data_IF_349722277745
#
_entry.id   IF_349722277745
#
_cell.length_a   1.000
_cell.length_b   1.000
_cell.length_c   1.000
_cell.angle_alpha   90.00
_cell.angle_beta   90.00
_cell.angle_gamma   90.00
#
_symmetry.space_group_name_H-M   'P 1'
#
loop_
_entity.id
_entity.type
_entity.pdbx_description
1 polymer ?
#
# COMPACT_ATOMS: atom_id res chain seq x y z
N UNK A 1 -0.55 14.28 -0.50
CA UNK A 1 -0.03 14.25 1.05
C UNK A 1 -0.58 14.52 2.22
N UNK A 2 -1.16 13.75 3.01
CA UNK A 2 -1.94 14.56 4.09
C UNK A 2 -1.03 14.73 4.82
N UNK A 3 -0.13 14.11 5.43
CA UNK A 3 0.57 14.70 6.55
C UNK A 3 0.87 14.02 8.06
N UNK A 4 0.49 14.45 8.98
CA UNK A 4 0.37 13.90 10.10
C UNK A 4 -1.15 13.91 10.63
N UNK A 5 -1.28 12.45 10.75
CA UNK A 5 -3.02 12.82 11.85
C UNK A 5 -3.49 11.55 10.63
N UNK A 6 -4.94 12.13 11.04
CA UNK A 6 -6.16 11.34 10.45
C UNK A 6 -6.79 12.19 8.87
N UNK A 7 -6.31 11.88 8.13
CA UNK A 7 -6.46 12.95 6.79
C UNK A 7 -7.45 12.21 5.82
N UNK A 8 -8.15 12.83 5.12
CA UNK A 8 -9.08 12.07 3.99
C UNK A 8 -8.24 13.16 2.54
N UNK A 9 -7.98 12.66 1.62
CA UNK A 9 -7.43 12.79 0.51
C UNK A 9 -8.21 12.61 -0.49
N UNK A 10 -8.41 13.44 -2.04
CA UNK A 10 -9.21 13.05 -2.69
C UNK A 10 -8.46 13.83 -4.27
N UNK A 11 -7.95 12.14 -5.08
CA UNK A 11 -6.98 12.87 -6.33
C UNK A 11 -8.09 13.35 -7.40
N UNK A 12 -9.16 12.81 -7.64
CA UNK A 12 -10.45 13.70 -8.15
C UNK A 12 -10.37 13.07 -9.78
N UNK A 13 -10.08 13.44 -10.74
CA UNK A 13 -10.14 13.14 -11.89
C UNK A 13 -8.74 13.22 -12.40
N UNK A 14 -8.34 12.18 -13.43
CA UNK A 14 -7.66 12.02 -13.73
C UNK A 14 -6.02 11.14 -13.25
N UNK A 15 -4.95 11.22 -13.38
CA UNK A 15 -4.10 10.34 -13.11
C UNK A 15 -3.62 10.96 -11.70
N UNK A 16 -3.92 10.98 -10.53
CA UNK A 16 -3.37 11.06 -9.37
C UNK A 16 -2.44 10.45 -8.35
N UNK A 17 -1.43 11.06 -7.59
CA UNK A 17 -0.73 10.35 -6.42
C UNK A 17 -1.19 10.43 -5.59
N UNK A 18 -1.32 9.73 -4.65
CA UNK A 18 -2.00 10.20 -3.20
C UNK A 18 -1.06 9.39 -2.14
N UNK A 19 -0.03 10.23 -1.64
CA UNK A 19 0.58 9.63 -0.31
C UNK A 19 -0.04 10.32 0.96
N UNK A 20 -0.72 9.75 2.02
CA UNK A 20 -1.03 9.72 2.92
C UNK A 20 -0.14 10.60 4.52
N UNK A 21 0.67 9.81 4.21
CA UNK A 21 1.93 10.00 4.98
C UNK A 21 1.40 9.42 6.40
N UNK A 22 1.78 9.64 7.72
CA UNK A 22 1.95 9.44 9.14
C UNK A 22 -0.10 9.43 9.22
N UNK A 23 -0.64 8.37 9.66
CA UNK A 23 -1.67 8.70 10.22
C UNK A 23 -3.00 7.65 10.00
N UNK A 24 -4.01 7.22 10.54
CA UNK A 24 -4.91 6.61 9.43
C UNK A 24 -5.87 7.07 8.67
N UNK A 25 -5.25 7.67 7.46
CA UNK A 25 -6.26 8.16 6.33
C UNK A 25 -7.15 7.51 5.69
N UNK A 26 -8.07 8.43 5.20
CA UNK A 26 -8.91 7.77 3.74
C UNK A 26 -8.42 8.59 2.48
N UNK A 27 -8.17 7.89 1.77
CA UNK A 27 -7.50 7.75 0.06
C UNK A 27 -8.50 7.94 -0.52
N UNK A 28 -9.46 8.71 -1.46
CA UNK A 28 -9.71 8.48 -3.00
C UNK A 28 -9.22 8.30 -3.72
N UNK A 29 -8.87 7.82 -4.61
CA UNK A 29 -8.39 7.96 -5.63
C UNK A 29 -9.51 8.76 -6.98
N UNK A 30 -10.54 8.04 -7.46
CA UNK A 30 -11.47 8.86 -8.89
C UNK A 30 -11.97 7.69 -8.64
N UNK A 31 -13.38 8.24 -9.11
CA UNK A 31 -14.54 7.56 -10.07
C UNK A 31 -14.09 7.70 -11.57
N UNK A 32 -13.11 7.10 -12.21
CA UNK A 32 -12.51 7.20 -13.62
C UNK A 32 -11.23 5.84 -13.76
N UNK A 33 -11.13 5.89 -15.00
CA UNK A 33 -9.84 5.27 -15.62
C UNK A 33 -8.91 5.37 -15.72
N UNK A 34 -8.44 6.05 -15.07
CA UNK A 34 -7.10 6.68 -15.17
C UNK A 34 -6.24 6.05 -13.69
N UNK A 35 -5.11 6.02 -13.96
CA UNK A 35 -4.38 5.28 -12.97
C UNK A 35 -3.61 6.03 -11.44
N UNK A 36 -4.41 5.92 -10.56
CA UNK A 36 -4.10 6.59 -9.60
C UNK A 36 -2.88 5.80 -8.58
N UNK A 37 -2.12 6.30 -8.10
CA UNK A 37 -0.89 6.03 -7.31
C UNK A 37 -1.08 6.46 -5.87
N UNK A 38 -1.13 5.09 -5.43
CA UNK A 38 -1.28 5.44 -3.92
C UNK A 38 0.32 4.57 -3.17
N UNK A 39 0.88 6.12 -2.55
CA UNK A 39 2.92 5.80 -2.47
C UNK A 39 2.54 5.50 -0.38
N UNK A 40 3.48 4.73 -0.22
CA UNK A 40 3.89 4.35 1.12
C UNK A 40 5.88 3.89 0.83
N UNK A 41 6.48 4.66 2.08
CA UNK A 41 7.66 5.20 2.07
C UNK A 41 8.38 4.92 3.12
N UNK A 42 7.39 4.79 4.47
CA UNK A 42 7.82 4.76 5.69
C UNK A 42 6.64 3.42 6.57
N UNK A 43 6.70 2.29 7.01
CA UNK A 43 6.10 1.31 7.47
C UNK A 43 5.09 2.35 8.91
N UNK A 44 5.39 3.19 8.86
CA UNK A 44 4.37 4.24 9.89
C UNK A 44 3.54 5.17 9.19
N UNK A 45 3.68 4.78 7.81
CA UNK A 45 2.67 6.02 7.00
C UNK A 45 1.13 5.11 7.34
N UNK A 46 1.66 3.40 7.37
CA UNK A 46 -0.13 2.88 7.76
C UNK A 46 -0.01 1.73 8.45
N UNK A 47 0.55 1.79 9.51
CA UNK A 47 0.98 0.87 11.03
C UNK A 47 -0.24 -0.26 11.17
N UNK A 48 0.31 -1.70 11.32
CA UNK A 48 -0.75 -2.63 11.68
C UNK A 48 -1.50 -2.23 13.01
N UNK A 49 -1.56 -1.12 13.29
CA UNK A 49 -2.60 -0.49 14.37
C UNK A 49 -3.51 -0.01 13.31
N UNK A 50 -4.61 -0.80 14.12
CA UNK A 50 -6.08 -0.73 13.11
C UNK A 50 -6.57 1.12 13.52
N UNK A 51 -6.41 1.60 14.40
CA UNK A 51 -6.65 2.66 14.84
C UNK A 51 -5.66 4.10 13.45
N UNK A 52 -4.41 3.62 13.23
CA UNK A 52 -3.71 4.20 12.36
C UNK A 52 -3.50 3.59 10.60
N UNK A 53 -4.24 2.24 10.63
CA UNK A 53 -4.60 1.62 9.05
C UNK A 53 -5.17 2.40 8.62
N UNK A 54 -4.80 2.90 7.24
CA UNK A 54 -5.16 3.26 6.07
C UNK A 54 -6.23 2.96 5.13
N UNK A 55 -6.96 3.67 4.69
CA UNK A 55 -8.06 3.06 3.69
C UNK A 55 -8.57 3.65 2.78
N UNK A 56 -8.15 2.69 1.24
CA UNK A 56 -8.14 3.56 0.50
C UNK A 56 -9.93 3.25 0.10
N UNK A 57 -10.38 3.83 -1.06
CA UNK A 57 -11.57 3.96 -1.79
C UNK A 57 -11.19 4.23 -3.17
N UNK A 58 -12.49 3.83 -3.55
CA UNK A 58 -12.56 3.89 -5.26
C UNK A 58 -11.43 3.23 -6.22
N UNK A 59 -10.52 2.13 -5.30
CA UNK A 59 -9.28 1.46 -6.17
C UNK A 59 -9.95 0.71 -7.19
N UNK A 60 -9.28 0.39 -8.53
CA UNK A 60 -9.55 -0.11 -9.67
C UNK A 60 -8.36 -1.28 -9.62
N UNK A 61 -8.42 -2.10 -9.76
CA UNK A 61 -7.59 -3.51 -9.69
C UNK A 61 -7.59 -3.73 -11.11
N UNK A 62 -5.96 -3.63 -11.63
CA UNK A 62 -5.59 -4.07 -13.09
C UNK A 62 -5.43 -2.28 -13.46
N UNK A 63 -5.67 -1.00 -12.43
CA UNK A 63 -5.99 0.12 -13.52
C UNK A 63 -5.40 0.73 -12.38
N UNK A 64 -5.30 1.14 -10.83
CA UNK A 64 -4.34 1.60 -9.94
C UNK A 64 -2.93 0.75 -8.82
N UNK A 65 -2.79 1.66 -8.28
CA UNK A 65 -1.23 0.99 -7.95
C UNK A 65 -1.01 1.48 -6.43
N UNK A 66 -0.58 0.41 -6.39
CA UNK A 66 0.14 0.88 -4.43
C UNK A 66 1.93 0.64 -5.18
N UNK A 67 2.36 1.94 -4.72
CA UNK A 67 3.92 2.39 -4.87
C UNK A 67 5.03 1.62 -3.38
N UNK A 68 5.36 0.62 -3.76
CA UNK A 68 6.30 0.62 -2.36
C UNK A 68 7.85 1.12 -2.34
N UNK A 69 7.86 1.43 -3.84
CA UNK A 69 9.53 1.51 -4.47
C UNK A 69 10.27 2.45 -3.41
N UNK A 70 9.53 3.21 -2.26
CA UNK A 70 10.01 4.25 -1.89
C UNK A 70 10.29 3.45 0.10
N UNK A 71 9.55 2.61 0.03
CA UNK A 71 10.18 1.84 1.45
C UNK A 71 10.57 0.58 1.37
N UNK A 72 11.81 0.68 1.70
CA UNK A 72 13.06 -0.52 2.07
C UNK A 72 12.24 -1.53 2.63
N UNK A 73 12.76 -2.50 1.78
CA UNK A 73 12.20 -3.81 2.21
C UNK A 73 12.88 -4.47 3.34
N UNK A 74 14.09 -4.48 3.63
CA UNK A 74 15.09 -4.87 4.48
C UNK A 74 15.54 -3.86 5.25
N UNK A 75 15.21 -3.73 6.33
CA UNK A 75 15.83 -2.46 7.62
C UNK A 75 16.66 -3.36 8.70
N UNK A 76 17.40 -4.73 8.09
CA UNK A 76 18.72 -5.00 8.67
C UNK A 76 19.66 -4.53 7.86
N UNK A 77 19.78 -4.45 7.05
CA UNK A 77 20.84 -4.13 5.71
C UNK A 77 20.82 -2.36 5.47
N UNK A 78 21.69 -1.80 5.32
CA UNK A 78 21.56 -0.15 5.09
C UNK A 78 21.47 0.03 3.45
N UNK A 79 21.03 -1.21 2.36
CA UNK A 79 21.16 -1.26 1.23
C UNK A 79 19.35 -0.56 1.33
N UNK A 80 18.74 0.17 -0.37
CA UNK A 80 17.49 0.29 -0.31
C UNK A 80 17.07 -1.42 -0.98
N UNK A 81 16.51 -2.06 -0.26
CA UNK A 81 16.41 -3.25 -0.87
C UNK A 81 14.72 -3.61 -1.53
N UNK A 82 14.20 -3.47 -2.67
CA UNK A 82 12.86 -3.83 -2.87
C UNK A 82 12.12 -5.00 -2.26
N UNK A 83 10.97 -4.86 -2.42
CA UNK A 83 9.83 -5.72 -1.86
C UNK A 83 9.81 -6.97 -2.98
N UNK A 84 9.31 -8.08 -2.75
CA UNK A 84 9.03 -8.86 -3.47
C UNK A 84 7.41 -9.19 -3.46
N UNK A 85 6.25 -9.79 -4.59
CA UNK A 85 5.40 -9.99 -4.12
C UNK A 85 5.16 -11.44 -3.55
N UNK A 86 4.10 -11.89 -2.40
CA UNK A 86 3.89 -13.15 -2.02
C UNK A 86 2.79 -13.84 -1.99
N UNK A 87 2.25 -14.41 -3.27
CA UNK A 87 0.90 -15.08 -3.98
C UNK A 87 0.58 -16.59 -2.76
N UNK A 88 1.48 -16.64 -1.56
CA UNK A 88 1.25 -17.59 -0.61
C UNK A 88 1.02 -17.21 0.61
N UNK A 89 0.79 -15.62 1.01
CA UNK A 89 0.74 -15.23 2.56
C UNK A 89 1.82 -14.77 3.09
N UNK A 90 1.66 -14.66 4.09
CA UNK A 90 3.02 -13.90 5.05
C UNK A 90 4.12 -14.42 4.62
N UNK A 91 5.03 -13.41 4.77
CA UNK A 91 6.62 -13.82 4.49
C UNK A 91 7.73 -13.02 4.51
N UNK A 92 8.54 -13.25 5.05
CA UNK A 92 9.99 -12.26 5.02
C UNK A 92 10.28 -11.46 3.92
N UNK A 93 10.12 -10.14 4.38
CA UNK A 93 10.47 -8.85 3.44
C UNK A 93 9.67 -8.95 2.27
N UNK A 94 8.38 -9.28 2.04
CA UNK A 94 7.11 -9.50 0.95
C UNK A 94 6.08 -8.47 1.27
N UNK A 95 5.63 -8.16 0.39
CA UNK A 95 4.34 -7.99 0.44
C UNK A 95 3.31 -8.63 -0.23
N UNK A 96 2.09 -9.01 0.49
CA UNK A 96 0.87 -9.61 -0.01
C UNK A 96 -0.31 -9.25 0.33
N UNK A 97 -1.36 -10.03 0.36
CA UNK A 97 -2.74 -9.40 0.02
C UNK A 97 -3.82 -10.62 1.21
N UNK A 98 -4.77 -10.33 1.93
CA UNK A 98 -5.79 -10.92 2.49
C UNK A 98 -7.11 -10.13 2.08
N UNK A 99 -7.88 -11.39 1.36
CA UNK A 99 -9.53 -10.86 1.26
C UNK A 99 -10.09 -10.76 2.61
N UNK A 100 -10.68 -9.47 3.35
CA UNK A 100 -11.61 -9.67 4.15
C UNK A 100 -13.07 -9.94 4.00
N UNK A 101 -13.87 -9.20 4.47
CA UNK A 101 -14.95 -8.59 4.77
C UNK A 101 -14.85 -7.59 4.35
N UNK A 102 -15.52 -6.94 3.04
CA UNK A 102 -15.74 -5.35 2.34
C UNK A 102 -14.51 -5.32 1.84
N UNK A 103 -13.67 -5.84 1.82
CA UNK A 103 -12.49 -5.43 0.69
C UNK A 103 -11.22 -6.62 0.93
N UNK A 104 -10.21 -5.83 0.74
CA UNK A 104 -8.76 -6.76 0.85
C UNK A 104 -7.87 -5.89 1.87
N UNK A 105 -7.32 -6.14 2.77
CA UNK A 105 -5.76 -5.66 3.11
C UNK A 105 -4.49 -6.43 2.21
N UNK A 106 -4.05 -5.03 1.82
CA UNK A 106 -2.57 -4.73 1.82
C UNK A 106 -1.52 -5.17 2.73
N UNK A 107 -0.51 -6.07 2.85
CA UNK A 107 0.23 -5.98 3.85
C UNK A 107 1.71 -5.89 3.45
N UNK A 108 2.82 -5.49 3.82
CA UNK A 108 3.93 -5.42 3.86
C UNK A 108 4.78 -5.87 4.73
N UNK A 109 6.00 -6.26 5.23
CA UNK A 109 6.51 -6.56 6.18
C UNK A 109 8.21 -6.20 5.73
N UNK A 110 8.53 -5.22 6.46
CA UNK A 110 10.37 -4.59 6.38
C UNK A 110 10.97 -5.07 7.72
N UNK A 111 10.85 -5.43 8.64
CA UNK A 111 11.63 -6.41 9.58
C UNK A 111 11.98 -7.79 9.39
N UNK A 112 11.02 -8.78 8.69
CA UNK A 112 11.77 -9.76 8.25
C UNK A 112 10.87 -10.87 9.24
N UNK A 113 10.42 -10.43 10.04
CA UNK A 113 9.52 -11.51 11.05
C UNK A 113 8.47 -12.35 10.26
N UNK A 114 8.08 -11.95 9.25
CA UNK A 114 6.70 -12.37 8.86
C UNK A 114 5.59 -12.11 9.10
N UNK A 115 5.29 -11.16 9.40
CA UNK A 115 4.47 -10.33 10.90
C UNK A 115 4.14 -8.65 9.46
N UNK A 116 2.64 -8.42 9.58
CA UNK A 116 3.46 -7.08 8.69
C UNK A 116 3.06 -6.02 9.50
N UNK A 117 4.02 -5.07 8.83
CA UNK A 117 4.63 -3.92 9.30
C UNK A 117 3.76 -2.88 9.02
N UNK A 118 3.41 -3.03 7.81
CA UNK A 118 2.40 -1.99 7.04
C UNK A 118 1.32 -2.12 7.05
N UNK A 119 -0.01 -2.41 6.81
CA UNK A 119 -1.59 -2.60 6.39
C UNK A 119 -2.28 -1.47 6.23
N UNK A 120 -2.50 -1.69 4.63
CA UNK A 120 -3.87 -1.10 4.22
C UNK A 120 -4.99 -1.74 4.14
N UNK A 121 -6.23 -1.08 4.42
CA UNK A 121 -7.34 -1.86 3.94
C UNK A 121 -8.11 -1.44 2.78
N UNK A 122 -8.12 -2.00 1.17
CA UNK A 122 -8.84 -1.45 0.51
C UNK A 122 -10.33 -2.12 0.67
N UNK A 123 -11.19 -1.22 0.43
CA UNK A 123 -12.25 -0.85 0.37
C UNK A 123 -13.67 -1.44 -1.11
N UNK A 124 -14.05 -2.54 -1.07
CA UNK A 124 -14.80 -3.06 -2.00
C UNK A 124 -14.35 -3.66 -3.00
N UNK A 125 -12.82 -4.29 -3.00
CA UNK A 125 -11.94 -4.80 -3.71
C UNK A 125 -11.96 -6.06 -2.93
N UNK A 126 -12.15 -7.12 -3.69
CA UNK A 126 -12.35 -8.41 -3.00
C UNK A 126 -11.74 -9.39 -3.66
N UNK A 127 -10.65 -9.11 -4.66
CA UNK A 127 -9.57 -9.64 -5.33
C UNK A 127 -8.15 -8.46 -5.70
N UNK A 128 -6.99 -8.14 -5.17
CA UNK A 128 -5.72 -7.71 -5.68
C UNK A 128 -4.71 -9.07 -6.72
N UNK A 129 -4.34 -8.56 -7.52
CA UNK A 129 -3.49 -9.40 -8.39
C UNK A 129 -2.04 -8.48 -8.03
N UNK A 130 -0.94 -9.36 -8.74
CA UNK A 130 0.51 -8.53 -8.81
C UNK A 130 1.17 -7.48 -9.50
N UNK A 131 -0.51 -6.65 -10.77
CA UNK A 131 -0.43 -6.01 -11.32
C UNK A 131 -0.73 -4.53 -10.77
N UNK A 132 -0.97 -4.71 -9.49
CA UNK A 132 -1.77 -3.57 -8.73
C UNK A 132 -0.59 -3.19 -7.77
N UNK A 133 1.12 -3.62 -7.92
CA UNK A 133 1.79 -3.41 -6.72
C UNK A 133 3.02 -2.98 -7.95
N UNK A 134 3.52 -1.86 -7.33
CA UNK A 134 5.55 -1.38 -7.89
C UNK A 134 6.01 -1.68 -6.85
N UNK A 135 6.52 -2.54 -6.68
CA UNK A 135 7.50 -3.37 -6.13
C UNK A 135 9.34 -2.95 -6.44
N UNK A 136 9.62 -2.90 -7.60
CA UNK A 136 10.97 -2.61 -7.79
C UNK A 136 11.00 -1.78 -9.00
N UNK A 137 12.15 -0.64 -8.74
CA UNK A 137 12.59 0.09 -9.85
C UNK A 137 12.93 -0.64 -11.14
N UNK A 138 12.36 0.08 -11.97
CA UNK A 138 13.26 -0.82 -13.31
C UNK A 138 14.70 -1.05 -13.67
N UNK A 139 14.90 -2.28 -13.55
CA UNK A 139 16.84 -1.70 -13.89
C UNK A 139 17.39 -3.40 -12.85
N UNK A 140 16.91 -3.83 -12.01
CA UNK A 140 17.74 -4.34 -11.10
C UNK A 140 17.94 -5.74 -12.25
#
# INVERSE_FOLDING_TARGET
>A
MGGTGGDKLFGGKGADTLAGDTGGDRLYGGKDNARDVFVYSDASDSPSDSSQTDKVFDFVSGVDVFDFRWMDADTSTDAHDDFAFSATGPAAHRVWTQSVDGGSLVMADNTGDALADLVVFVSDVSHLDVGDFWLSTPGG
#
